data_IF_658097166686
#
_entry.id   IF_658097166686
#
_cell.length_a   1.000
_cell.length_b   1.000
_cell.length_c   1.000
_cell.angle_alpha   90.00
_cell.angle_beta   90.00
_cell.angle_gamma   90.00
#
_symmetry.space_group_name_H-M   'P 1'
#
loop_
_entity.id
_entity.type
_entity.pdbx_description
1 polymer ?
#
# COMPACT_ATOMS: atom_id res chain seq x y z
N UNK A 1 -9.45 15.38 -20.23
CA UNK A 1 -8.19 15.40 -19.27
C UNK A 1 -7.35 15.59 -20.58
N UNK A 2 -6.40 16.44 -20.64
CA UNK A 2 -5.19 16.71 -21.19
C UNK A 2 -3.80 15.91 -20.81
N UNK A 3 -2.79 15.74 -21.73
CA UNK A 3 -1.73 15.08 -21.13
C UNK A 3 -1.05 15.57 -20.26
N UNK A 4 -1.02 17.21 -19.60
CA UNK A 4 -0.67 17.76 -19.11
C UNK A 4 -1.33 17.64 -17.72
N UNK A 5 -2.18 17.53 -17.53
CA UNK A 5 -3.36 17.31 -16.41
C UNK A 5 -3.26 16.25 -16.18
N UNK A 6 -2.59 15.38 -16.60
CA UNK A 6 -2.88 14.27 -16.33
C UNK A 6 -1.62 13.92 -15.46
N UNK A 7 -0.49 14.13 -15.95
CA UNK A 7 1.02 14.46 -15.36
C UNK A 7 0.87 15.34 -13.92
N UNK A 8 0.28 16.64 -13.95
CA UNK A 8 -0.12 17.06 -12.79
C UNK A 8 -0.77 16.35 -11.56
N UNK A 9 -2.12 15.77 -11.80
CA UNK A 9 -2.85 15.10 -10.81
C UNK A 9 -1.99 13.93 -10.35
N UNK A 10 -0.96 12.90 -11.30
CA UNK A 10 0.02 12.13 -10.94
C UNK A 10 0.81 12.56 -9.93
N UNK A 11 1.71 13.38 -10.12
CA UNK A 11 2.79 14.02 -9.19
C UNK A 11 2.05 14.69 -7.94
N UNK A 12 0.69 15.27 -7.89
CA UNK A 12 0.35 15.72 -6.97
C UNK A 12 -0.57 14.64 -5.99
N UNK A 13 -0.96 13.70 -6.90
CA UNK A 13 -0.94 11.96 -5.83
C UNK A 13 -0.17 11.63 -5.43
N UNK A 14 1.28 11.80 -6.50
CA UNK A 14 2.21 10.79 -5.72
C UNK A 14 2.86 11.41 -4.00
N UNK A 15 2.96 12.78 -4.54
CA UNK A 15 3.24 13.85 -2.94
C UNK A 15 2.33 13.49 -1.89
N UNK A 16 1.07 13.22 -1.84
CA UNK A 16 0.08 13.21 -0.88
C UNK A 16 0.20 12.23 -0.87
N UNK A 17 0.53 10.77 -1.21
CA UNK A 17 0.75 9.33 -0.88
C UNK A 17 2.52 9.33 0.06
N UNK A 18 2.86 10.07 -0.17
CA UNK A 18 4.54 10.01 0.20
C UNK A 18 5.30 9.17 -0.56
N UNK A 19 4.84 9.16 -1.78
CA UNK A 19 5.96 8.48 -2.97
C UNK A 19 5.35 6.74 -2.97
N UNK A 20 4.42 6.55 -2.45
CA UNK A 20 3.30 4.73 -2.38
C UNK A 20 2.66 5.17 -3.10
N UNK A 21 2.67 3.55 -3.58
CA UNK A 21 1.67 2.98 -4.59
C UNK A 21 0.23 2.97 -3.44
N UNK A 22 -0.98 3.60 -3.32
CA UNK A 22 -1.88 3.83 -3.09
C UNK A 22 -2.28 1.98 -2.20
N UNK A 23 -1.97 0.79 -2.98
CA UNK A 23 -2.33 -0.33 -2.51
C UNK A 23 -1.59 -1.04 -1.90
N UNK A 24 -0.53 -1.24 -2.93
CA UNK A 24 0.42 -2.15 -2.27
C UNK A 24 1.56 -1.57 -1.51
N UNK A 25 1.62 -0.57 -1.24
CA UNK A 25 2.84 0.68 -0.70
C UNK A 25 4.29 0.35 -1.03
N UNK A 26 4.52 -0.19 -2.29
CA UNK A 26 5.51 0.16 -2.94
C UNK A 26 5.87 1.43 -3.78
N UNK A 27 7.57 1.90 -3.30
CA UNK A 27 7.77 3.38 -3.93
C UNK A 27 7.30 3.07 -5.44
N UNK A 28 6.34 4.24 -5.93
CA UNK A 28 6.64 5.09 -7.23
C UNK A 28 6.93 6.11 -7.81
N UNK A 29 7.41 6.10 -8.65
CA UNK A 29 7.74 7.98 -9.82
C UNK A 29 6.40 8.32 -10.77
N UNK A 30 6.92 9.35 -11.48
CA UNK A 30 5.43 9.44 -12.22
C UNK A 30 5.96 8.30 -13.63
N UNK A 31 6.86 7.98 -13.53
CA UNK A 31 7.06 7.25 -14.99
C UNK A 31 6.75 5.70 -14.39
N UNK A 32 6.44 5.78 -13.25
CA UNK A 32 6.17 4.03 -12.55
C UNK A 32 5.18 3.62 -12.05
N UNK A 33 4.50 4.76 -12.11
CA UNK A 33 2.93 4.91 -11.69
C UNK A 33 1.99 5.66 -13.12
N UNK A 34 0.19 4.77 -12.44
CA UNK A 34 -0.67 5.57 -13.27
C UNK A 34 -1.35 6.51 -12.45
N UNK A 35 -2.47 7.31 -12.75
CA UNK A 35 -3.75 7.70 -12.14
C UNK A 35 -4.65 6.79 -12.55
N UNK A 36 -4.91 6.37 -11.24
CA UNK A 36 -6.03 5.07 -11.05
C UNK A 36 -7.49 5.53 -10.70
N UNK A 37 -8.37 5.32 -10.89
CA UNK A 37 -9.77 5.90 -10.71
C UNK A 37 -10.19 4.72 -9.82
N UNK A 38 -10.33 4.86 -8.51
CA UNK A 38 -11.11 4.31 -6.94
C UNK A 38 -12.17 3.60 -7.41
N UNK A 39 -13.23 4.23 -7.91
CA UNK A 39 -14.38 3.80 -8.82
C UNK A 39 -13.99 3.69 -9.72
N UNK A 40 -14.45 2.74 -10.26
CA UNK A 40 -14.37 2.46 -11.80
C UNK A 40 -15.31 3.63 -12.59
N UNK A 41 -14.48 3.81 -13.64
CA UNK A 41 -15.02 4.87 -14.23
C UNK A 41 -15.93 4.78 -15.05
N UNK A 42 -16.10 3.39 -16.01
CA UNK A 42 -17.26 2.50 -16.43
C UNK A 42 -18.35 2.95 -15.81
N UNK A 43 -18.72 2.57 -14.50
CA UNK A 43 -19.82 2.58 -13.32
C UNK A 43 -19.93 3.84 -12.85
N UNK A 44 -19.04 5.06 -12.80
CA UNK A 44 -19.09 5.47 -12.42
C UNK A 44 -18.49 7.57 -13.33
N UNK A 45 -19.41 7.77 -14.71
CA UNK A 45 -18.42 8.91 -15.31
C UNK A 45 -18.59 9.50 -15.04
N UNK A 46 -19.27 10.25 -14.26
CA UNK A 46 -19.44 11.94 -13.76
C UNK A 46 -18.59 12.23 -12.55
N UNK A 47 -17.91 10.77 -12.71
CA UNK A 47 -16.56 11.45 -11.38
C UNK A 47 -15.26 11.08 -12.05
N UNK A 48 -15.16 10.97 -13.10
CA UNK A 48 -14.23 11.02 -13.84
C UNK A 48 -12.85 11.84 -13.76
N UNK A 49 -13.40 13.13 -13.41
CA UNK A 49 -12.08 14.49 -12.86
C UNK A 49 -12.79 14.88 -11.81
N UNK A 50 -13.44 14.03 -10.46
CA UNK A 50 -13.11 14.04 -9.21
C UNK A 50 -11.68 13.40 -9.09
N UNK A 51 -10.88 14.54 -8.03
CA UNK A 51 -9.47 14.11 -7.78
C UNK A 51 -9.88 13.58 -6.54
N UNK A 52 -10.93 13.53 -5.31
CA UNK A 52 -11.07 12.48 -4.60
C UNK A 52 -11.66 11.40 -5.11
N UNK A 53 -11.42 10.63 -6.04
CA UNK A 53 -11.52 9.44 -6.72
C UNK A 53 -10.44 8.89 -7.19
N UNK A 54 -9.00 9.70 -7.31
CA UNK A 54 -8.17 9.21 -7.93
C UNK A 54 -6.57 9.53 -6.86
N UNK A 55 -6.27 8.04 -7.17
CA UNK A 55 -5.26 8.44 -6.53
C UNK A 55 -3.77 7.44 -7.51
N UNK A 56 -2.27 7.72 -7.45
CA UNK A 56 -1.70 6.82 -7.63
C UNK A 56 -0.92 5.25 -7.22
N UNK A 57 -0.99 4.66 -8.60
CA UNK A 57 -1.16 3.08 -8.79
C UNK A 57 0.32 2.69 -9.10
N UNK A 58 1.09 1.99 -8.90
CA UNK A 58 1.94 1.11 -9.50
C UNK A 58 1.92 0.67 -11.00
N UNK A 59 2.73 0.43 -11.70
CA UNK A 59 2.34 -0.19 -13.34
C UNK A 59 2.54 -1.51 -13.58
N UNK A 60 3.07 -2.11 -12.00
CA UNK A 60 2.82 -3.16 -12.30
C UNK A 60 1.86 -4.52 -13.02
N UNK A 61 1.94 -5.74 -13.83
CA UNK A 61 1.45 -6.18 -14.44
C UNK A 61 0.10 -6.86 -13.70
N UNK A 62 -0.68 -6.93 -13.93
CA UNK A 62 -1.91 -8.20 -13.24
C UNK A 62 -1.57 -7.92 -11.74
N UNK A 63 -1.06 -6.55 -11.19
CA UNK A 63 -1.54 -6.01 -9.73
C UNK A 63 -2.02 -4.74 -9.41
N UNK A 64 -2.71 -4.13 -8.39
CA UNK A 64 -2.99 -2.77 -7.93
C UNK A 64 -4.12 -2.29 -9.09
N UNK A 65 -3.88 -1.47 -9.90
CA UNK A 65 -4.77 -0.78 -10.67
C UNK A 65 -4.52 -1.64 -12.16
N UNK A 66 -3.74 -2.06 -12.13
CA UNK A 66 -3.88 -3.23 -13.79
C UNK A 66 -4.23 -4.46 -13.35
N UNK A 67 -4.95 -4.51 -12.24
CA UNK A 67 -5.44 -6.10 -11.82
C UNK A 67 -7.16 -5.67 -11.62
N UNK A 68 -7.25 -4.59 -10.96
CA UNK A 68 -8.49 -3.93 -11.10
C UNK A 68 -9.32 -3.20 -12.28
N UNK A 69 -8.85 -3.13 -12.91
CA UNK A 69 -9.73 -2.60 -14.43
C UNK A 69 -10.60 -1.89 -14.42
N UNK A 70 -11.69 -2.85 -14.23
CA UNK A 70 -13.12 -2.52 -14.76
C UNK A 70 -13.78 -2.74 -13.34
N UNK A 71 -13.46 -3.67 -12.40
CA UNK A 71 -14.16 -4.66 -11.07
C UNK A 71 -14.34 -3.19 -10.50
N UNK A 72 -15.07 -3.51 -9.37
CA UNK A 72 -15.92 -3.14 -8.20
C UNK A 72 -14.91 -2.96 -7.37
N UNK A 73 -14.08 -2.01 -6.48
CA UNK A 73 -13.46 -2.02 -5.26
C UNK A 73 -13.93 -1.74 -3.67
N UNK A 74 -14.67 -2.77 -3.13
CA UNK A 74 -15.50 -2.83 -2.26
C UNK A 74 -14.92 -2.40 -0.85
N UNK A 75 -13.35 -2.51 -0.89
CA UNK A 75 -12.73 -1.61 0.23
C UNK A 75 -11.65 -0.74 -0.16
N UNK A 76 -11.57 0.48 -0.14
CA UNK A 76 -10.53 1.32 -1.05
C UNK A 76 -9.50 1.93 0.12
N UNK A 77 -8.20 2.27 -0.64
CA UNK A 77 -7.24 3.38 0.16
C UNK A 77 -7.60 4.43 0.57
N UNK A 78 -8.93 5.25 0.16
CA UNK A 78 -9.24 6.22 0.43
C UNK A 78 -10.56 5.82 1.47
N UNK A 79 -10.56 4.54 2.15
CA UNK A 79 -11.76 4.28 3.55
C UNK A 79 -10.87 4.42 4.43
N UNK A 80 -11.14 5.15 5.78
CA UNK A 80 -10.61 4.74 6.83
C UNK A 80 -10.68 2.95 7.23
N UNK A 81 -11.92 2.69 6.88
CA UNK A 81 -11.50 1.03 7.12
C UNK A 81 -10.56 0.28 6.69
N UNK A 82 -10.02 0.39 5.74
CA UNK A 82 -8.68 0.20 5.13
C UNK A 82 -7.42 -0.21 5.82
N UNK A 83 -7.31 0.72 6.85
CA UNK A 83 -6.33 0.82 8.00
C UNK A 83 -6.77 -0.56 8.72
N UNK A 84 -7.88 -0.65 9.42
CA UNK A 84 -8.26 -2.09 9.94
C UNK A 84 -8.72 -2.91 9.64
N UNK A 85 -9.28 -3.36 8.47
CA UNK A 85 -9.64 -4.49 7.85
C UNK A 85 -8.56 -5.30 6.98
N UNK A 86 -7.61 -4.88 7.20
CA UNK A 86 -6.66 -5.33 6.52
C UNK A 86 -5.46 -5.91 7.76
N UNK A 87 -4.97 -6.98 8.18
CA UNK A 87 -3.95 -7.55 8.62
C UNK A 87 -2.69 -8.18 7.64
N UNK A 88 -2.11 -7.27 8.20
CA UNK A 88 -0.56 -7.73 7.44
C UNK A 88 0.66 -8.92 8.29
N UNK A 89 1.13 -9.80 7.37
CA UNK A 89 2.23 -10.32 7.64
C UNK A 89 3.51 -10.39 7.89
N UNK A 90 4.81 -10.12 8.52
CA UNK A 90 6.25 -10.74 8.25
C UNK A 90 6.69 -11.09 7.04
N UNK A 91 6.17 -12.11 6.85
CA UNK A 91 6.07 -12.68 5.75
C UNK A 91 5.61 -12.16 4.23
N UNK A 92 5.19 -10.76 4.47
CA UNK A 92 5.03 -10.30 3.08
C UNK A 92 3.53 -10.50 2.40
N UNK A 93 2.54 -11.26 3.05
CA UNK A 93 1.49 -11.92 3.33
C UNK A 93 0.59 -10.64 3.73
N UNK A 94 -0.64 -10.40 3.32
CA UNK A 94 -2.03 -9.65 3.79
C UNK A 94 -3.18 -10.56 3.95
N UNK A 95 -4.16 -10.31 4.58
CA UNK A 95 -5.39 -11.20 5.00
C UNK A 95 -6.35 -10.00 4.99
N UNK A 96 -7.68 -10.18 4.78
CA UNK A 96 -9.10 -9.48 4.73
C UNK A 96 -9.68 -9.83 5.76
N UNK A 97 -9.71 -8.82 6.96
CA UNK A 97 -10.40 -9.58 7.89
C UNK A 97 -12.24 -9.04 8.05
N UNK A 98 -12.31 -8.59 6.51
CA UNK A 98 -13.88 -8.65 6.36
C UNK A 98 -13.89 -9.35 4.83
N UNK A 99 -15.36 -9.93 4.12
CA UNK A 99 -16.05 -10.25 3.18
C UNK A 99 -15.27 -9.39 1.90
N UNK A 100 -15.43 -7.72 2.33
CA UNK A 100 -15.06 -6.52 1.19
C UNK A 100 -13.85 -6.90 1.73
N UNK A 101 -13.07 -6.39 2.59
CA UNK A 101 -11.31 -6.80 2.35
C UNK A 101 -10.85 -7.77 1.40
N UNK A 102 -11.40 -8.95 1.89
CA UNK A 102 -10.95 -10.23 1.25
C UNK A 102 -10.57 -9.96 -0.43
N UNK A 103 -12.20 -9.86 -0.86
CA UNK A 103 -12.85 -9.74 -2.31
C UNK A 103 -11.66 -8.01 -2.82
N UNK A 104 -11.34 -7.49 -2.11
CA UNK A 104 -10.54 -6.13 -2.62
C UNK A 104 -9.37 -6.98 -2.92
N UNK A 105 -8.71 -7.36 -1.89
CA UNK A 105 -7.02 -8.08 -2.28
C UNK A 105 -7.17 -9.01 -3.42
N UNK A 106 -8.18 -9.28 -3.93
CA UNK A 106 -8.19 -10.76 -5.00
C UNK A 106 -8.26 -9.67 -6.25
N UNK A 107 -9.30 -8.79 -6.29
CA UNK A 107 -9.43 -7.80 -7.38
C UNK A 107 -8.11 -6.96 -7.69
N UNK A 108 -7.41 -6.37 -6.48
CA UNK A 108 -5.87 -5.78 -6.41
C UNK A 108 -4.53 -7.03 -6.69
N UNK A 109 -5.15 -7.89 -6.72
CA UNK A 109 -3.73 -9.34 -6.95
C UNK A 109 -2.97 -8.42 -5.37
N UNK A 110 -2.91 -8.35 -4.58
CA UNK A 110 -2.31 -8.01 -3.37
C UNK A 110 -1.67 -8.77 -2.41
N UNK A 111 -1.66 -10.22 -2.69
CA UNK A 111 -0.45 -11.10 -2.10
C UNK A 111 -1.00 -11.73 -1.49
N UNK A 112 -2.91 -12.38 -0.78
CA UNK A 112 -3.18 -13.26 -0.38
C UNK A 112 -2.63 -14.36 0.26
N UNK A 113 -2.41 -15.26 -0.60
CA UNK A 113 -1.04 -16.30 -0.73
C UNK A 113 -0.23 -16.13 -1.76
N UNK A 114 1.11 -17.02 -1.75
CA UNK A 114 2.26 -16.84 -2.23
C UNK A 114 2.15 -17.04 -3.21
N UNK A 115 1.19 -17.93 -4.21
CA UNK A 115 0.75 -18.58 -5.44
C UNK A 115 0.59 -17.81 -6.08
N UNK A 116 -0.64 -16.39 -5.58
CA UNK A 116 -1.23 -14.88 -6.57
C UNK A 116 -0.27 -14.55 -6.69
N UNK A 117 0.31 -13.80 -5.85
CA UNK A 117 1.69 -12.80 -5.92
C UNK A 117 2.46 -12.83 -5.18
N UNK A 118 3.69 -14.29 -6.04
CA UNK A 118 4.40 -14.50 -5.39
C UNK A 118 5.91 -13.26 -5.55
N UNK A 119 5.73 -12.39 -6.63
CA UNK A 119 6.44 -11.36 -6.68
C UNK A 119 6.58 -10.03 -5.66
N UNK A 120 5.12 -9.79 -5.37
CA UNK A 120 4.84 -8.52 -4.20
C UNK A 120 4.94 -9.48 -2.84
N UNK A 121 4.88 -10.87 -2.67
CA UNK A 121 5.10 -11.17 -1.55
C UNK A 121 6.41 -11.02 -0.64
N UNK A 122 7.45 -11.40 -2.19
CA UNK A 122 8.72 -11.77 -1.45
C UNK A 122 9.20 -9.97 -1.54
N UNK A 123 8.64 -9.37 -2.61
CA UNK A 123 9.23 -7.87 -2.25
C UNK A 123 8.95 -7.59 -1.27
N UNK A 124 7.54 -7.83 -0.44
CA UNK A 124 7.30 -7.48 1.02
C UNK A 124 8.18 -7.55 2.21
N UNK A 125 8.26 -9.10 1.78
CA UNK A 125 9.36 -9.65 2.95
C UNK A 125 10.69 -9.24 3.19
N UNK A 126 11.32 -8.75 2.16
CA UNK A 126 12.66 -8.42 2.14
C UNK A 126 12.66 -6.92 2.47
N UNK A 127 11.90 -6.59 2.07
CA UNK A 127 11.74 -4.29 2.52
C UNK A 127 11.58 -4.82 4.39
N UNK A 128 10.97 -5.57 4.71
CA UNK A 128 10.14 -5.90 6.17
C UNK A 128 11.80 -6.44 6.70
N UNK A 129 12.35 -7.34 6.34
CA UNK A 129 13.21 -7.72 6.98
C UNK A 129 14.37 -6.92 6.78
N UNK A 130 14.82 -6.16 5.92
CA UNK A 130 15.83 -4.80 6.31
C UNK A 130 15.48 -4.11 7.40
N UNK A 131 14.02 -3.68 6.89
CA UNK A 131 13.86 -2.14 7.83
C UNK A 131 13.92 -2.99 9.63
N UNK A 132 13.65 -3.77 9.85
CA UNK A 132 13.78 -4.72 11.00
C UNK A 132 15.57 -4.68 11.59
N UNK A 133 15.93 -4.96 10.43
CA UNK A 133 17.51 -5.29 10.59
C UNK A 133 18.23 -4.13 11.07
N UNK A 134 18.10 -2.88 10.00
CA UNK A 134 18.32 -1.55 10.59
C UNK A 134 18.39 -1.09 12.05
N UNK A 135 17.53 -1.54 12.64
CA UNK A 135 16.72 -1.28 14.10
C UNK A 135 17.73 -2.66 15.32
N UNK A 136 18.34 -3.27 14.62
CA UNK A 136 19.03 -4.66 15.42
C UNK A 136 17.70 -5.46 15.72
N UNK A 137 16.61 -5.87 14.68
CA UNK A 137 15.73 -6.23 15.10
C UNK A 137 15.42 -7.45 14.28
N UNK A 138 15.20 -9.30 14.16
CA UNK A 138 14.88 -9.87 13.50
C UNK A 138 13.41 -10.52 14.04
N UNK A 139 12.99 -10.59 12.72
CA UNK A 139 11.42 -10.79 12.37
C UNK A 139 10.62 -12.01 13.50
N UNK A 140 11.77 -13.16 13.39
CA UNK A 140 11.02 -13.90 14.64
C UNK A 140 10.67 -13.94 16.29
N UNK A 141 11.54 -12.64 16.60
CA UNK A 141 11.54 -12.39 17.85
C UNK A 141 11.03 -11.24 18.28
N UNK A 142 10.18 -10.59 17.54
CA UNK A 142 9.40 -9.17 17.82
C UNK A 142 8.57 -9.05 18.79
N UNK A 143 8.24 -10.15 19.29
CA UNK A 143 7.03 -10.39 20.61
C UNK A 143 8.25 -10.13 21.67
N UNK A 144 9.41 -10.42 22.01
CA UNK A 144 10.47 -10.94 22.63
C UNK A 144 11.10 -8.78 23.15
N UNK A 145 10.91 -8.06 21.83
CA UNK A 145 11.94 -6.57 21.72
C UNK A 145 11.11 -5.79 22.84
N UNK A 146 12.36 -4.97 23.20
CA UNK A 146 11.86 -3.62 23.99
C UNK A 146 10.61 -2.52 23.71
N UNK A 147 9.79 -2.74 24.06
CA UNK A 147 8.74 -1.55 23.59
C UNK A 147 9.26 -0.26 23.36
N UNK A 148 10.34 0.35 24.50
CA UNK A 148 10.70 1.69 23.30
C UNK A 148 11.47 1.59 22.12
N UNK A 149 11.96 0.31 21.87
CA UNK A 149 12.94 0.33 20.72
C UNK A 149 11.50 0.27 19.51
N UNK A 150 10.45 -0.74 19.62
CA UNK A 150 9.21 -1.24 18.76
C UNK A 150 8.88 0.61 18.38
N UNK A 151 8.17 1.51 19.55
CA UNK A 151 7.68 2.71 19.33
C UNK A 151 8.68 3.36 18.46
N UNK A 152 10.42 3.60 18.58
CA UNK A 152 11.16 4.32 18.05
C UNK A 152 10.92 3.93 16.66
N UNK A 153 10.80 2.44 16.33
CA UNK A 153 11.05 2.21 14.99
C UNK A 153 9.61 2.50 14.39
N UNK A 154 8.03 2.56 15.10
CA UNK A 154 6.97 3.50 14.92
C UNK A 154 6.48 4.42 14.32
N UNK A 155 7.73 5.34 15.14
CA UNK A 155 7.79 6.92 14.94
C UNK A 155 8.40 7.00 13.87
N UNK A 156 9.10 6.34 13.03
CA UNK A 156 10.70 6.65 12.50
C UNK A 156 9.99 6.48 10.96
N UNK A 157 8.84 4.99 11.00
CA UNK A 157 7.95 4.62 10.06
C UNK A 157 7.60 5.20 9.21
N UNK A 158 6.71 6.58 10.33
CA UNK A 158 5.44 7.17 9.69
C UNK A 158 6.10 8.81 9.43
N UNK A 159 7.35 8.53 9.35
CA UNK A 159 8.38 10.23 9.06
C UNK A 159 8.63 10.05 7.57
N UNK A 160 8.67 11.09 6.78
CA UNK A 160 8.92 10.88 5.38
C UNK A 160 10.64 12.01 5.37
N UNK A 161 11.19 11.01 4.63
CA UNK A 161 12.58 12.33 4.04
C UNK A 161 12.46 13.49 3.80
N UNK A 162 13.61 14.39 3.04
CA UNK A 162 13.56 15.78 2.85
C UNK A 162 12.82 15.79 1.74
N UNK A 163 12.74 14.64 0.75
CA UNK A 163 11.63 15.05 -0.49
C UNK A 163 10.28 14.20 0.02
N UNK A 164 9.87 14.61 0.85
CA UNK A 164 8.21 13.91 0.95
C UNK A 164 7.75 12.72 0.90
N UNK A 165 9.34 11.38 1.27
CA UNK A 165 8.79 10.38 0.44
C UNK A 165 8.83 9.02 2.06
N UNK A 166 8.19 8.32 2.15
CA UNK A 166 8.45 7.09 2.95
C UNK A 166 8.98 6.30 2.44
N UNK A 167 9.33 5.22 3.54
CA UNK A 167 10.00 4.02 2.87
C UNK A 167 9.22 3.13 2.55
N UNK A 168 9.43 2.15 1.61
CA UNK A 168 8.82 1.32 1.07
C UNK A 168 7.89 0.20 1.38
N UNK A 169 7.14 0.07 1.92
CA UNK A 169 5.90 -0.79 2.75
C UNK A 169 6.30 -0.61 4.08
N UNK A 170 6.67 1.00 4.11
CA UNK A 170 6.53 1.52 5.97
C UNK A 170 4.96 0.69 6.41
N UNK A 171 3.79 1.18 5.53
CA UNK A 171 2.64 1.11 6.52
C UNK A 171 2.61 -0.08 6.36
N UNK A 172 3.04 -0.75 5.83
CA UNK A 172 2.37 -3.13 6.20
C UNK A 172 3.53 -3.01 7.29
N UNK A 173 4.86 -2.15 7.70
CA UNK A 173 5.37 -2.45 8.80
C UNK A 173 4.62 -2.01 9.88
N UNK A 174 3.99 -0.90 9.51
CA UNK A 174 3.48 -0.32 10.81
C UNK A 174 1.91 -0.58 11.14
N UNK A 175 1.51 -1.54 10.10
CA UNK A 175 0.09 -2.11 10.31
C UNK A 175 0.62 -3.85 11.51
N UNK A 176 1.66 -4.29 10.97
CA UNK A 176 2.44 -5.43 11.81
C UNK A 176 2.62 -5.25 13.04
N UNK A 177 3.45 -4.09 13.40
CA UNK A 177 3.53 -3.88 14.86
C UNK A 177 2.94 -3.32 15.70
N UNK A 178 1.66 -2.44 14.93
CA UNK A 178 -0.01 -2.11 16.34
C UNK A 178 -0.18 -3.54 16.24
N UNK A 179 -0.27 -4.62 15.57
CA UNK A 179 -1.08 -5.70 15.94
C UNK A 179 0.03 -6.59 17.09
N UNK A 180 1.29 -6.42 17.13
CA UNK A 180 2.10 -6.90 18.67
C UNK A 180 2.09 -6.50 19.59
N UNK A 181 1.28 -4.81 19.80
CA UNK A 181 1.33 -3.90 20.78
C UNK A 181 0.35 -3.66 21.25
N UNK A 182 -0.94 -4.26 20.31
CA UNK A 182 -2.40 -4.34 21.37
C UNK A 182 -2.32 -5.61 22.00
#
# INVERSE_FOLDING_TARGET
MTHEERNSIRLACIEEQHGLCAYCCHAITQETAHNEHVAARDTTPQRALDYSNIVASCNRTKQCGKAHAHQTLPLNSLMDECETELKFYLSGRVEGLSPRAIKSIQVLNLGDCRENNRTLFSARKSILDTLLFDYGMEGNDLQAENGDLLQALLEDLRLPDTQNRLKPFSPVLVNVLRQLTS
#
